data_IF_129835740731
#
_entry.id   IF_129835740731
#
_cell.length_a   1.000
_cell.length_b   1.000
_cell.length_c   1.000
_cell.angle_alpha   90.00
_cell.angle_beta   90.00
_cell.angle_gamma   90.00
#
_symmetry.space_group_name_H-M   'P 1'
#
loop_
_entity.id
_entity.type
_entity.pdbx_description
1 polymer ?
#
# COMPACT_ATOMS: atom_id res chain seq x y z
N UNK A 1 24.57 26.08 -21.87
CA UNK A 1 23.92 27.38 -21.10
C UNK A 1 22.67 26.37 -20.58
N UNK A 2 22.34 26.87 -19.12
CA UNK A 2 21.44 26.21 -18.34
C UNK A 2 20.25 26.46 -18.45
N UNK A 3 19.27 25.98 -19.12
CA UNK A 3 17.86 26.45 -19.75
C UNK A 3 17.22 27.31 -18.53
N UNK A 4 16.71 28.18 -18.91
CA UNK A 4 15.23 28.93 -17.58
C UNK A 4 14.31 27.84 -17.51
N UNK A 5 13.86 27.04 -18.38
CA UNK A 5 12.98 25.98 -18.23
C UNK A 5 12.94 24.42 -18.57
N UNK A 6 12.58 23.33 -17.51
CA UNK A 6 13.01 22.46 -18.08
C UNK A 6 11.45 21.56 -18.01
N UNK A 7 11.18 20.80 -18.97
CA UNK A 7 9.87 20.12 -18.98
C UNK A 7 9.66 19.03 -18.63
N UNK A 8 9.39 17.61 -17.72
CA UNK A 8 9.10 16.34 -17.79
C UNK A 8 7.79 16.05 -17.70
N UNK A 9 7.39 15.06 -18.36
CA UNK A 9 6.14 14.63 -18.61
C UNK A 9 6.27 13.30 -18.93
N UNK A 10 4.87 12.34 -17.28
CA UNK A 10 5.33 11.19 -17.04
C UNK A 10 3.60 10.57 -16.66
N UNK A 11 3.49 9.29 -16.70
CA UNK A 11 2.25 9.29 -15.10
C UNK A 11 2.81 9.53 -13.52
N UNK A 12 4.13 8.75 -13.57
CA UNK A 12 4.08 9.30 -11.80
C UNK A 12 3.83 8.14 -11.07
N UNK A 13 3.37 7.07 -11.36
CA UNK A 13 2.41 6.04 -10.56
C UNK A 13 2.64 4.29 -11.10
N UNK A 14 3.55 3.80 -10.21
CA UNK A 14 4.07 4.59 -8.95
C UNK A 14 5.29 5.27 -8.75
N UNK A 15 5.16 6.37 -8.37
CA UNK A 15 6.26 6.84 -7.86
C UNK A 15 7.52 6.43 -7.44
N UNK A 16 8.52 5.78 -8.51
CA UNK A 16 9.80 5.12 -8.37
C UNK A 16 11.27 5.90 -7.45
N UNK A 17 12.05 5.37 -7.21
CA UNK A 17 13.60 5.69 -6.90
C UNK A 17 14.43 6.22 -7.97
N UNK A 18 14.11 5.53 -9.07
CA UNK A 18 14.39 6.09 -10.42
C UNK A 18 13.51 7.86 -10.72
N UNK A 19 12.70 7.71 -10.91
CA UNK A 19 11.93 8.68 -10.95
C UNK A 19 12.05 10.17 -10.64
N UNK A 20 12.54 9.78 -9.24
CA UNK A 20 12.77 10.43 -8.00
C UNK A 20 14.37 11.30 -8.18
N UNK A 21 15.21 10.33 -8.54
CA UNK A 21 16.49 10.93 -9.29
C UNK A 21 16.72 11.17 -10.13
N UNK A 22 15.41 11.43 -11.24
CA UNK A 22 15.26 11.86 -12.36
C UNK A 22 14.46 13.27 -12.39
N UNK A 23 13.92 13.82 -11.39
CA UNK A 23 13.25 14.81 -10.80
C UNK A 23 14.47 15.45 -9.89
N UNK A 24 15.01 14.80 -9.17
CA UNK A 24 15.86 15.54 -8.72
C UNK A 24 17.20 16.17 -9.72
N UNK A 25 17.66 15.61 -10.33
CA UNK A 25 18.23 15.83 -11.33
C UNK A 25 18.16 16.86 -11.99
N UNK A 26 17.18 17.10 -12.43
CA UNK A 26 16.54 17.84 -13.22
C UNK A 26 16.34 18.97 -12.80
N UNK A 27 15.87 18.97 -12.06
CA UNK A 27 15.90 20.17 -10.85
C UNK A 27 17.00 21.19 -10.78
N UNK A 28 18.39 20.29 -10.89
CA UNK A 28 19.45 20.85 -11.00
C UNK A 28 20.15 21.54 -12.29
N UNK A 29 19.30 21.42 -13.12
CA UNK A 29 19.47 21.89 -14.43
C UNK A 29 18.78 22.84 -15.37
N UNK A 30 17.98 23.19 -14.22
CA UNK A 30 17.34 24.36 -14.73
C UNK A 30 17.06 25.14 -13.82
N UNK A 31 16.50 26.67 -13.74
CA UNK A 31 15.81 27.87 -13.30
C UNK A 31 14.82 27.21 -12.27
N UNK A 32 13.73 26.65 -13.54
CA UNK A 32 12.82 26.29 -13.13
C UNK A 32 12.40 24.90 -13.76
N UNK A 33 11.74 23.66 -12.76
CA UNK A 33 11.21 22.59 -13.26
C UNK A 33 9.96 22.39 -13.44
N UNK A 34 9.19 22.23 -14.81
CA UNK A 34 8.10 21.69 -15.28
C UNK A 34 7.45 20.26 -14.93
N UNK A 35 6.72 19.68 -13.97
CA UNK A 35 6.62 18.26 -13.87
C UNK A 35 4.92 18.44 -14.57
N UNK A 36 4.47 17.56 -15.78
CA UNK A 36 3.20 17.82 -16.41
C UNK A 36 2.85 16.15 -15.68
N UNK A 37 1.98 15.93 -15.24
CA UNK A 37 1.53 14.55 -14.64
C UNK A 37 0.79 13.82 -15.73
N UNK A 38 0.25 13.08 -16.62
CA UNK A 38 -0.65 12.10 -17.35
C UNK A 38 -1.31 11.20 -16.22
N UNK A 39 -2.84 10.67 -16.83
CA UNK A 39 -3.66 9.98 -16.40
C UNK A 39 -2.79 8.61 -16.53
N UNK A 40 -2.67 8.26 -14.84
CA UNK A 40 -1.96 6.63 -14.99
C UNK A 40 -3.06 5.43 -15.65
N UNK A 41 -2.71 4.75 -16.13
CA UNK A 41 -2.94 3.72 -17.00
C UNK A 41 -2.56 1.83 -16.47
N UNK A 42 -2.93 1.79 -15.28
CA UNK A 42 -2.46 0.47 -14.75
C UNK A 42 -2.93 -0.21 -14.10
N UNK A 43 -2.91 -1.79 -14.28
CA UNK A 43 -3.42 -2.71 -13.73
C UNK A 43 -4.06 -2.27 -12.44
N UNK A 44 -5.22 -2.47 -11.76
CA UNK A 44 -5.75 -3.17 -10.54
C UNK A 44 -4.94 -3.46 -9.73
N UNK A 45 -4.43 -3.22 -8.47
CA UNK A 45 -4.15 -4.00 -7.47
C UNK A 45 -4.96 -5.00 -6.99
N UNK A 46 -4.03 -6.45 -6.15
CA UNK A 46 -5.00 -7.68 -6.15
C UNK A 46 -6.48 -6.67 -4.69
N UNK A 47 -6.28 -6.14 -4.31
CA UNK A 47 -7.20 -5.65 -3.67
C UNK A 47 -8.68 -4.57 -4.43
N UNK A 48 -8.15 -4.50 -5.62
CA UNK A 48 -9.14 -3.65 -6.76
C UNK A 48 -8.99 -2.34 -6.46
N UNK A 49 -8.06 -1.55 -5.62
CA UNK A 49 -7.33 -0.28 -6.26
C UNK A 49 -6.63 0.00 -7.33
N UNK A 50 -6.77 1.04 -8.26
CA UNK A 50 -5.60 1.30 -9.01
C UNK A 50 -5.70 2.98 -8.71
N UNK A 51 -4.16 3.28 -8.94
CA UNK A 51 -3.67 4.58 -8.77
C UNK A 51 -4.02 5.62 -9.87
N UNK A 52 -4.58 6.86 -9.36
CA UNK A 52 -5.74 7.81 -10.09
C UNK A 52 -4.71 8.96 -10.24
N UNK A 53 -5.53 9.63 -11.25
CA UNK A 53 -4.12 10.97 -11.59
C UNK A 53 -4.09 11.76 -10.37
N UNK A 54 -4.97 12.03 -9.11
CA UNK A 54 -5.12 12.63 -8.00
C UNK A 54 -3.78 12.08 -7.17
N UNK A 55 -3.87 10.85 -7.05
CA UNK A 55 -2.88 9.98 -6.77
C UNK A 55 -1.25 10.44 -6.83
N UNK A 56 -1.15 10.26 -8.19
CA UNK A 56 0.22 10.58 -8.80
C UNK A 56 0.48 11.83 -8.81
N UNK A 57 -0.46 13.04 -8.59
CA UNK A 57 -0.15 14.67 -8.48
C UNK A 57 0.54 14.72 -6.67
N UNK A 58 -0.47 14.02 -6.17
CA UNK A 58 -0.10 13.92 -4.44
C UNK A 58 1.11 13.67 -3.92
N UNK A 59 1.59 12.55 -4.99
CA UNK A 59 3.00 11.71 -4.36
C UNK A 59 3.96 12.67 -5.10
N UNK A 60 3.93 13.12 -5.77
CA UNK A 60 4.92 14.19 -6.79
C UNK A 60 4.93 15.61 -6.15
N UNK A 61 4.04 15.75 -5.62
CA UNK A 61 3.86 17.00 -4.77
C UNK A 61 4.29 16.88 -3.14
N UNK A 62 4.16 15.71 -2.57
CA UNK A 62 5.01 14.63 -1.69
C UNK A 62 6.10 15.22 -1.65
N UNK A 63 6.56 14.83 -2.67
CA UNK A 63 8.40 14.15 -2.62
C UNK A 63 8.83 15.47 -3.09
N UNK A 64 8.24 16.79 -3.76
CA UNK A 64 8.42 17.96 -4.19
C UNK A 64 8.54 19.18 -3.06
N UNK A 65 7.74 19.01 -2.30
CA UNK A 65 7.12 19.96 -1.30
C UNK A 65 8.28 21.14 -0.79
N UNK A 66 9.73 20.72 -1.21
CA UNK A 66 10.58 21.68 -0.43
C UNK A 66 11.07 22.33 -1.82
N UNK A 67 10.90 22.05 -2.65
CA UNK A 67 11.79 23.03 -3.77
C UNK A 67 10.31 24.16 -4.33
N UNK A 68 10.63 25.33 -4.26
CA UNK A 68 9.78 26.24 -4.65
C UNK A 68 9.49 26.50 -6.07
N UNK A 69 10.89 26.27 -6.95
CA UNK A 69 11.12 26.10 -8.44
C UNK A 69 10.66 25.18 -9.06
N UNK A 70 9.88 23.93 -8.42
CA UNK A 70 9.21 23.16 -9.10
C UNK A 70 7.73 23.24 -9.39
N UNK A 71 7.20 23.34 -10.57
CA UNK A 71 5.91 23.52 -11.07
C UNK A 71 5.43 22.40 -11.10
N UNK A 72 3.95 21.82 -10.55
CA UNK A 72 3.58 20.43 -10.99
C UNK A 72 1.89 21.27 -11.52
N UNK A 73 1.83 20.30 -12.87
CA UNK A 73 0.80 20.65 -13.81
C UNK A 73 0.09 18.91 -13.88
N UNK A 74 -1.50 18.89 -14.32
CA UNK A 74 -1.74 18.38 -15.11
C UNK A 74 -2.41 18.58 -16.68
N UNK A 75 -2.27 17.88 -17.56
CA UNK A 75 -3.10 18.07 -19.21
C UNK A 75 -4.20 18.60 -19.19
N UNK A 76 -5.07 18.15 -18.50
CA UNK A 76 -6.22 19.15 -18.01
C UNK A 76 -6.66 20.30 -17.03
N UNK A 77 -4.66 20.82 -15.75
CA UNK A 77 -4.90 22.27 -15.87
C UNK A 77 -4.58 23.14 -16.53
N UNK A 78 -3.97 22.60 -17.75
CA UNK A 78 -3.32 23.19 -19.05
C UNK A 78 -3.91 23.73 -19.91
N UNK A 79 -4.97 22.99 -19.93
CA UNK A 79 -6.33 22.57 -20.71
C UNK A 79 -6.39 21.82 -22.55
N UNK A 80 -5.05 21.36 -21.99
CA UNK A 80 -4.13 20.39 -23.36
C UNK A 80 -4.82 19.03 -23.39
N UNK A 81 -5.21 18.23 -24.44
CA UNK A 81 -4.94 16.99 -24.09
C UNK A 81 -4.32 15.90 -23.72
N UNK A 82 -4.61 14.92 -23.12
CA UNK A 82 -3.50 13.65 -22.62
C UNK A 82 -2.90 13.27 -23.87
N UNK A 83 -1.74 13.08 -23.65
CA UNK A 83 -0.67 13.20 -24.69
C UNK A 83 -0.12 11.40 -24.20
N UNK A 84 0.12 10.98 -25.53
CA UNK A 84 1.20 9.71 -25.23
C UNK A 84 2.67 9.52 -25.06
N UNK A 85 3.18 10.52 -24.37
CA UNK A 85 4.39 10.72 -23.96
C UNK A 85 4.91 10.75 -22.80
N UNK A 86 5.69 9.84 -22.60
CA UNK A 86 6.43 10.15 -21.22
C UNK A 86 8.23 9.96 -21.13
N UNK A 87 8.39 10.68 -20.65
CA UNK A 87 9.85 11.13 -20.64
C UNK A 87 11.11 9.97 -20.89
N UNK A 88 10.79 8.73 -19.92
CA UNK A 88 11.17 7.59 -19.99
C UNK A 88 11.04 6.73 -21.33
N UNK A 89 9.94 6.64 -21.96
CA UNK A 89 10.08 6.38 -22.92
C UNK A 89 10.26 6.76 -24.54
N UNK A 90 10.80 5.80 -25.67
CA UNK A 90 10.92 6.16 -26.71
C UNK A 90 10.13 7.01 -28.01
N UNK A 91 8.83 7.39 -27.29
CA UNK A 91 8.02 8.57 -28.12
C UNK A 91 8.47 9.81 -28.29
N UNK A 92 8.64 10.29 -29.27
CA UNK A 92 8.55 11.94 -30.01
C UNK A 92 7.01 12.75 -29.83
N UNK A 93 7.80 13.47 -29.09
CA UNK A 93 7.01 14.71 -28.62
C UNK A 93 7.56 15.80 -30.15
N UNK A 94 6.23 15.70 -30.93
CA UNK A 94 6.49 16.79 -32.52
C UNK A 94 7.04 18.11 -32.00
N UNK A 95 7.69 19.07 -32.16
CA UNK A 95 7.75 20.40 -32.21
C UNK A 95 6.22 20.89 -31.59
N UNK A 96 5.31 20.63 -33.02
CA UNK A 96 3.89 21.26 -32.47
C UNK A 96 3.05 21.18 -30.97
N UNK A 97 3.48 20.04 -30.34
CA UNK A 97 3.07 19.77 -29.32
C UNK A 97 3.82 20.87 -28.36
N UNK A 98 5.54 20.50 -28.13
CA UNK A 98 6.01 20.95 -26.95
C UNK A 98 5.85 22.44 -27.00
N UNK A 99 5.93 23.03 -28.54
CA UNK A 99 5.30 24.48 -28.64
C UNK A 99 4.17 25.01 -27.77
N UNK A 100 3.21 24.09 -28.02
CA UNK A 100 1.44 24.18 -27.42
C UNK A 100 1.65 24.13 -26.02
N UNK A 101 2.61 23.33 -25.37
CA UNK A 101 2.64 23.13 -23.95
C UNK A 101 3.61 24.62 -23.58
N UNK A 102 4.76 24.86 -23.76
CA UNK A 102 5.17 25.94 -23.76
C UNK A 102 4.07 27.34 -23.48
N UNK A 103 3.19 27.20 -24.59
CA UNK A 103 2.12 28.71 -24.42
C UNK A 103 0.90 28.25 -23.43
N UNK A 104 1.05 27.45 -23.18
CA UNK A 104 -0.04 26.90 -22.25
C UNK A 104 0.48 27.11 -20.46
N UNK A 105 1.83 26.47 -20.75
CA UNK A 105 3.03 27.39 -19.47
C UNK A 105 3.25 28.57 -19.40
N UNK A 106 2.93 29.62 -20.29
CA UNK A 106 3.24 31.13 -20.75
C UNK A 106 4.41 31.10 -20.60
N UNK A 107 5.60 30.35 -21.07
CA UNK A 107 7.35 30.15 -20.92
C UNK A 107 7.85 29.83 -22.40
N UNK A 108 8.96 30.95 -22.73
CA UNK A 108 9.62 30.77 -24.03
C UNK A 108 10.11 29.95 -24.03
N UNK A 109 9.79 29.31 -25.69
CA UNK A 109 10.27 28.19 -25.87
C UNK A 109 11.98 27.56 -26.17
N UNK A 110 12.56 29.22 -26.33
CA UNK A 110 13.58 29.09 -27.05
C UNK A 110 14.68 29.16 -25.46
N UNK A 111 14.58 29.07 -24.13
CA UNK A 111 15.04 28.72 -23.17
C UNK A 111 14.47 27.55 -22.19
N UNK A 112 13.64 26.84 -22.96
CA UNK A 112 12.85 25.91 -22.16
C UNK A 112 13.20 24.43 -23.31
N UNK A 113 13.79 23.17 -22.02
CA UNK A 113 14.25 22.36 -22.38
C UNK A 113 12.77 21.23 -22.01
N UNK A 114 12.52 19.69 -23.14
CA UNK A 114 12.20 18.44 -22.83
C UNK A 114 13.22 17.62 -21.73
N UNK A 115 13.21 16.91 -20.93
CA UNK A 115 14.03 16.22 -20.43
C UNK A 115 13.44 14.80 -20.75
N UNK A 116 14.53 13.97 -21.60
CA UNK A 116 13.92 12.67 -22.08
C UNK A 116 15.46 12.03 -21.44
N UNK A 117 14.75 10.78 -20.46
CA UNK A 117 15.86 9.75 -20.49
C UNK A 117 15.95 8.60 -21.66
N UNK A 118 17.03 9.11 -22.35
CA UNK A 118 17.14 8.22 -23.70
C UNK A 118 18.51 7.45 -23.50
N UNK A 119 18.62 5.95 -23.96
CA UNK A 119 19.56 5.22 -24.28
C UNK A 119 19.84 4.70 -25.59
N UNK A 120 18.85 5.27 -26.45
CA UNK A 120 18.87 5.37 -27.94
C UNK A 120 18.47 5.53 -28.64
N UNK A 121 18.29 7.33 -28.43
CA UNK A 121 18.16 8.28 -29.74
C UNK A 121 19.39 8.57 -30.22
N UNK A 122 19.82 8.54 -31.87
CA UNK A 122 20.78 8.42 -32.29
C UNK A 122 20.72 9.92 -32.36
N UNK A 123 19.73 10.85 -32.78
CA UNK A 123 19.34 12.79 -33.13
C UNK A 123 18.77 12.70 -31.92
N UNK A 124 18.99 13.56 -31.26
CA UNK A 124 17.90 15.04 -30.32
C UNK A 124 17.32 15.60 -31.02
N UNK A 125 15.93 16.13 -30.89
CA UNK A 125 15.56 17.47 -31.42
C UNK A 125 15.74 18.60 -30.67
N UNK A 126 16.29 19.73 -31.16
CA UNK A 126 16.87 20.67 -30.82
C UNK A 126 16.43 21.32 -29.22
N UNK A 127 15.01 21.02 -28.82
CA UNK A 127 14.26 21.04 -27.30
C UNK A 127 14.53 20.14 -26.56
N UNK A 128 15.43 18.72 -26.84
CA UNK A 128 15.12 17.92 -26.09
C UNK A 128 16.87 17.65 -24.94
N UNK A 129 16.77 17.64 -23.69
CA UNK A 129 17.62 17.45 -23.18
C UNK A 129 17.94 15.70 -22.46
N UNK A 130 18.82 14.99 -22.58
CA UNK A 130 18.93 14.00 -21.77
C UNK A 130 19.53 13.95 -20.60
N UNK A 131 18.41 13.38 -20.00
CA UNK A 131 19.06 13.05 -18.18
C UNK A 131 19.76 11.81 -18.07
N UNK A 132 21.43 12.11 -17.57
CA UNK A 132 22.32 10.93 -17.41
C UNK A 132 21.76 9.81 -16.66
N UNK A 133 21.94 8.58 -16.80
CA UNK A 133 21.91 7.26 -16.26
C UNK A 133 22.43 7.48 -14.64
N UNK A 134 21.62 7.08 -13.44
CA UNK A 134 22.27 6.60 -11.90
C UNK A 134 22.79 5.14 -12.03
N UNK A 135 24.00 5.51 -11.31
CA UNK A 135 24.88 3.73 -10.99
C UNK A 135 23.91 3.41 -10.10
N UNK A 136 23.00 3.60 -9.16
CA UNK A 136 22.57 2.77 -8.14
C UNK A 136 21.26 2.71 -8.11
N UNK A 137 20.24 3.93 -8.35
CA UNK A 137 18.87 3.83 -8.12
C UNK A 137 18.16 3.52 -9.51
N UNK A 138 18.97 2.64 -11.16
CA UNK A 138 18.71 2.94 -12.06
C UNK A 138 19.03 0.82 -12.78
N UNK A 139 19.01 0.29 -11.91
CA UNK A 139 19.45 -1.23 -11.93
C UNK A 139 18.03 -1.83 -12.26
N UNK A 140 16.90 -1.21 -11.77
CA UNK A 140 15.58 -1.43 -12.34
C UNK A 140 15.25 -0.67 -13.83
N UNK A 141 14.24 -1.02 -14.05
CA UNK A 141 13.40 -0.63 -15.55
C UNK A 141 12.23 0.01 -14.97
N UNK A 142 11.80 1.05 -14.89
CA UNK A 142 11.14 1.86 -14.65
C UNK A 142 9.28 0.95 -15.22
N UNK A 143 9.59 0.40 -16.52
CA UNK A 143 8.39 -0.17 -16.52
C UNK A 143 8.42 -1.38 -16.05
N UNK A 144 9.17 -2.46 -15.50
CA UNK A 144 8.85 -3.65 -15.32
C UNK A 144 8.45 -3.30 -13.19
N UNK A 145 8.98 -2.16 -12.82
CA UNK A 145 8.30 -1.72 -11.36
C UNK A 145 6.86 -0.92 -11.75
N UNK A 146 7.00 -0.73 -12.80
CA UNK A 146 5.25 0.09 -12.94
C UNK A 146 4.43 -1.08 -13.11
N UNK A 147 4.34 -2.38 -14.12
CA UNK A 147 4.09 -3.84 -14.21
C UNK A 147 3.74 -4.48 -13.02
N UNK A 148 4.95 -4.31 -12.12
CA UNK A 148 4.98 -5.11 -11.23
C UNK A 148 5.26 -4.50 -9.45
N UNK A 149 4.67 -3.44 -8.89
CA UNK A 149 5.03 -2.65 -8.29
C UNK A 149 5.17 -3.36 -7.32
N UNK A 150 4.03 -4.35 -6.39
CA UNK A 150 4.72 -5.06 -5.28
C UNK A 150 5.58 -6.25 -5.25
N UNK A 151 5.78 -6.84 -6.73
CA UNK A 151 7.40 -7.69 -6.58
C UNK A 151 8.61 -6.83 -6.17
N UNK A 152 8.24 -5.41 -6.68
CA UNK A 152 9.30 -4.57 -6.83
C UNK A 152 9.13 -3.20 -5.87
N UNK A 153 8.48 -3.70 -4.97
CA UNK A 153 8.38 -2.49 -3.78
C UNK A 153 8.97 -1.87 -3.37
N UNK A 154 10.53 -2.54 -3.27
CA UNK A 154 11.46 -1.79 -2.43
C UNK A 154 12.12 -0.43 -3.34
N UNK A 155 11.79 -0.49 -4.49
CA UNK A 155 12.22 0.18 -5.81
C UNK A 155 11.19 1.48 -5.43
N UNK A 156 9.93 1.34 -4.93
CA UNK A 156 8.64 2.87 -4.73
C UNK A 156 9.23 3.25 -3.94
N UNK A 157 9.26 4.73 -3.95
CA UNK A 157 9.34 6.27 -3.24
C UNK A 157 8.53 6.03 -2.03
N UNK A 158 8.93 6.08 -0.46
CA UNK A 158 8.52 6.42 0.50
C UNK A 158 6.93 6.78 0.65
N UNK A 159 6.84 7.72 -0.42
CA UNK A 159 5.60 9.01 -0.15
C UNK A 159 4.29 7.45 -0.83
N UNK A 160 4.62 6.62 -1.44
CA UNK A 160 3.57 6.19 -2.28
C UNK A 160 3.64 4.64 -1.52
N UNK A 161 4.40 3.95 -1.04
CA UNK A 161 4.45 3.06 -0.23
C UNK A 161 3.05 2.56 0.63
N UNK A 162 2.59 3.52 0.81
CA UNK A 162 1.50 3.45 1.52
C UNK A 162 0.00 2.92 1.14
N UNK A 163 0.16 3.52 -0.49
CA UNK A 163 -0.91 2.84 -1.32
C UNK A 163 -0.98 1.74 -1.79
N UNK A 164 0.57 0.98 -2.33
CA UNK A 164 0.57 0.04 -2.88
C UNK A 164 1.01 -1.53 -1.46
N UNK A 165 1.25 -0.96 -0.18
CA UNK A 165 1.37 -2.48 0.72
C UNK A 165 0.04 -2.78 0.72
N UNK A 166 -0.36 -4.26 0.68
CA UNK A 166 -1.32 -4.76 0.80
C UNK A 166 -1.60 -5.43 2.64
N UNK A 167 -2.92 -5.29 2.93
CA UNK A 167 -3.14 -5.28 4.68
C UNK A 167 -3.71 -6.94 4.68
N UNK A 168 -2.54 -7.73 4.94
CA UNK A 168 -2.75 -9.16 5.36
C UNK A 168 -3.33 -9.43 6.97
N UNK A 169 -4.79 -9.58 7.00
CA UNK A 169 -5.28 -10.32 8.63
C UNK A 169 -5.19 -11.67 8.80
N UNK A 170 -5.06 -11.58 10.18
CA UNK A 170 -4.88 -13.35 10.38
C UNK A 170 -5.92 -13.10 11.75
N UNK A 171 -6.79 -13.63 11.26
CA UNK A 171 -8.03 -13.94 11.94
C UNK A 171 -8.24 -15.50 12.76
N UNK A 172 -8.83 -15.67 13.82
CA UNK A 172 -9.75 -17.23 14.07
C UNK A 172 -9.52 -17.15 15.72
N UNK A 173 -10.18 -18.19 16.09
CA UNK A 173 -10.17 -18.69 17.79
C UNK A 173 -8.85 -18.26 18.68
N UNK A 174 -9.26 -18.28 19.75
CA UNK A 174 -8.21 -18.36 20.81
C UNK A 174 -6.95 -19.62 20.95
N UNK A 175 -5.80 -18.91 20.97
CA UNK A 175 -4.71 -19.84 20.91
C UNK A 175 -4.41 -20.88 19.55
N UNK A 176 -4.97 -20.01 18.77
CA UNK A 176 -4.81 -20.75 17.17
C UNK A 176 -3.69 -20.56 16.40
N UNK A 177 -2.73 -20.14 17.41
CA UNK A 177 -1.44 -19.58 16.85
C UNK A 177 -1.68 -18.36 16.17
N UNK A 178 -2.56 -17.55 15.88
CA UNK A 178 -2.45 -16.13 15.09
C UNK A 178 -1.34 -14.90 15.54
N UNK A 179 -1.28 -15.02 16.52
CA UNK A 179 0.51 -13.94 16.56
C UNK A 179 1.80 -14.68 16.15
N UNK A 180 1.85 -15.52 16.76
CA UNK A 180 2.97 -16.74 15.85
C UNK A 180 2.95 -16.74 14.42
N UNK A 181 1.96 -16.80 13.86
CA UNK A 181 1.58 -16.61 12.79
C UNK A 181 2.33 -15.60 11.77
N UNK A 182 1.76 -14.57 12.65
CA UNK A 182 1.99 -12.75 12.48
C UNK A 182 3.55 -12.85 11.84
N UNK A 183 3.96 -13.06 13.28
CA UNK A 183 5.83 -13.09 13.58
C UNK A 183 6.42 -13.76 12.17
N UNK A 184 6.22 -14.42 12.32
CA UNK A 184 7.20 -15.79 11.44
C UNK A 184 6.74 -15.36 10.00
N UNK A 185 5.57 -14.20 9.20
CA UNK A 185 5.18 -14.54 8.17
C UNK A 185 5.83 -12.91 7.91
N UNK A 186 5.86 -11.98 9.30
CA UNK A 186 6.44 -10.30 9.23
C UNK A 186 7.78 -10.50 9.05
N UNK A 187 8.69 -11.94 10.00
CA UNK A 187 10.07 -11.76 9.41
C UNK A 187 10.20 -12.03 8.36
N UNK A 188 9.19 -13.50 7.05
CA UNK A 188 9.88 -13.56 5.92
C UNK A 188 9.44 -12.52 4.98
N UNK A 189 8.32 -12.16 4.89
CA UNK A 189 8.11 -10.69 3.71
C UNK A 189 9.18 -9.32 4.15
N UNK A 190 9.17 -9.14 5.52
CA UNK A 190 10.14 -7.82 6.21
C UNK A 190 8.63 -6.89 6.16
N UNK A 191 7.49 -7.44 6.48
CA UNK A 191 6.56 -6.90 6.59
C UNK A 191 6.13 -6.18 8.07
N UNK A 192 5.73 -4.68 8.50
CA UNK A 192 5.23 -4.06 9.09
C UNK A 192 3.68 -4.79 10.08
N UNK A 193 3.99 -4.73 11.35
CA UNK A 193 2.58 -5.59 12.38
C UNK A 193 2.12 -4.39 12.90
N UNK A 194 0.71 -4.85 12.60
CA UNK A 194 -0.60 -4.20 13.42
C UNK A 194 -0.69 -4.79 14.39
N UNK A 195 -0.26 -4.46 15.96
CA UNK A 195 -0.46 -6.03 16.78
C UNK A 195 -1.92 -5.97 17.44
N UNK A 196 -2.76 -7.21 18.23
CA UNK A 196 -4.11 -7.43 18.67
C UNK A 196 -3.81 -6.48 19.59
N UNK A 197 -4.85 -5.31 19.64
CA UNK A 197 -4.59 -3.95 20.23
C UNK A 197 -5.85 -4.34 21.76
N UNK A 198 -6.56 -5.17 21.52
CA UNK A 198 -7.64 -5.66 22.69
C UNK A 198 -6.37 -6.51 23.73
N UNK A 199 -5.46 -7.03 23.71
CA UNK A 199 -3.88 -7.72 24.89
C UNK A 199 -3.19 -6.73 24.92
N UNK A 200 -2.87 -5.44 23.96
CA UNK A 200 -2.22 -4.76 24.72
C UNK A 200 -3.05 -3.72 25.48
N UNK A 201 -4.45 -3.17 25.20
CA UNK A 201 -5.45 -2.65 26.59
C UNK A 201 -5.50 -3.39 27.27
N UNK A 202 -5.83 -4.66 27.44
CA UNK A 202 -5.93 -5.72 28.88
C UNK A 202 -4.68 -5.34 29.58
N UNK A 203 -3.03 -5.42 29.22
CA UNK A 203 -2.28 -5.22 29.61
C UNK A 203 -1.74 -3.82 30.17
N UNK A 204 -2.13 -2.70 29.76
CA UNK A 204 -1.66 -1.76 29.88
C UNK A 204 -2.80 -1.10 30.80
N UNK A 205 -3.82 -1.21 31.04
CA UNK A 205 -5.24 -0.68 31.38
C UNK A 205 -6.03 -1.28 32.46
N UNK A 206 -6.22 -2.80 32.57
CA UNK A 206 -6.91 -3.84 32.95
C UNK A 206 -5.44 -4.62 34.01
N UNK A 207 -4.43 -4.04 34.12
CA UNK A 207 -3.92 -5.09 35.15
C UNK A 207 -2.90 -6.51 34.50
N UNK A 208 -3.53 -6.68 33.16
CA UNK A 208 -3.26 -8.08 32.12
C UNK A 208 -4.73 -9.20 32.84
N UNK A 209 -5.90 -8.55 32.86
CA UNK A 209 -6.68 -9.29 33.00
C UNK A 209 -8.17 -9.12 32.54
N UNK A 210 -8.20 -10.09 31.46
CA UNK A 210 -9.46 -9.83 31.03
C UNK A 210 -10.68 -9.82 31.26
N UNK A 211 -11.05 -9.92 32.93
CA UNK A 211 -12.10 -10.10 33.47
C UNK A 211 -12.56 -8.41 33.88
N UNK A 212 -11.82 -7.50 33.86
CA UNK A 212 -11.94 -6.35 34.03
C UNK A 212 -12.35 -5.25 33.00
N UNK A 213 -12.64 -6.33 32.00
CA UNK A 213 -12.89 -5.43 30.40
C UNK A 213 -14.59 -5.12 30.46
N UNK A 214 -14.42 -4.05 29.93
CA UNK A 214 -15.99 -3.70 29.97
C UNK A 214 -16.83 -3.32 28.76
N UNK A 215 -18.05 -3.27 28.29
CA UNK A 215 -18.35 -2.32 27.38
C UNK A 215 -17.88 -1.30 26.61
N UNK A 216 -17.71 0.26 27.67
CA UNK A 216 -16.89 1.22 27.08
C UNK A 216 -15.23 1.09 26.66
N UNK A 217 -14.91 0.10 26.79
CA UNK A 217 -13.44 -0.58 26.12
C UNK A 217 -13.25 -0.61 24.84
N UNK A 218 -14.08 -1.31 24.24
CA UNK A 218 -14.01 -2.02 22.85
C UNK A 218 -13.98 -0.48 22.05
N UNK A 219 -14.65 0.59 22.47
CA UNK A 219 -14.41 1.69 21.36
C UNK A 219 -12.84 2.28 21.47
N UNK A 220 -12.36 2.17 22.54
CA UNK A 220 -10.62 2.57 23.05
C UNK A 220 -10.00 1.94 22.24
N UNK A 221 -10.67 0.06 22.63
CA UNK A 221 -9.03 -1.00 21.49
C UNK A 221 -9.94 -0.77 19.63
N UNK A 222 -11.08 -0.52 19.27
CA UNK A 222 -11.09 -0.22 18.31
C UNK A 222 -10.34 0.93 17.31
N UNK A 223 -10.52 2.01 18.41
CA UNK A 223 -9.41 3.19 17.88
C UNK A 223 -8.36 2.95 17.85
N UNK A 224 -7.71 2.69 18.88
CA UNK A 224 -6.28 2.23 18.90
C UNK A 224 -6.04 1.21 18.10
N UNK A 225 -6.90 -0.06 17.49
CA UNK A 225 -6.44 -0.57 16.12
C UNK A 225 -6.66 0.02 14.73
N UNK A 226 -7.58 0.71 14.54
CA UNK A 226 -7.62 1.63 13.20
C UNK A 226 -6.19 2.23 13.53
N UNK A 227 -5.34 3.16 14.49
CA UNK A 227 -4.28 4.05 14.74
C UNK A 227 -3.05 2.71 14.34
N UNK A 228 -3.11 1.72 15.17
CA UNK A 228 -2.25 0.59 14.67
C UNK A 228 -1.75 0.09 13.33
N UNK A 229 -3.23 -0.11 12.57
CA UNK A 229 -3.21 -0.37 11.19
C UNK A 229 -2.34 0.60 9.94
N UNK A 230 -3.08 1.83 10.66
CA UNK A 230 -2.71 2.78 9.55
C UNK A 230 -0.95 3.38 9.95
N UNK A 231 -0.41 2.73 11.28
CA UNK A 231 1.19 3.43 11.60
C UNK A 231 1.79 2.26 10.71
N UNK A 232 1.28 1.10 10.75
CA UNK A 232 1.69 -0.26 10.37
C UNK A 232 1.44 0.18 8.41
N UNK A 233 0.83 0.34 7.82
CA UNK A 233 0.72 1.23 6.48
C UNK A 233 1.73 1.96 6.33
N UNK A 234 1.71 3.30 6.98
CA UNK A 234 3.00 4.40 6.97
C UNK A 234 3.66 3.81 6.93
N UNK A 235 4.83 3.37 7.94
CA UNK A 235 5.79 2.68 7.96
C UNK A 235 5.46 1.48 6.79
N UNK A 236 5.09 1.05 5.95
CA UNK A 236 5.69 -0.02 5.39
C UNK A 236 6.90 -0.13 4.50
N UNK A 237 7.57 -0.92 4.90
CA UNK A 237 8.93 -1.53 3.94
C UNK A 237 8.85 -2.92 3.29
N UNK A 238 7.60 -3.48 3.41
CA UNK A 238 7.26 -4.76 2.49
C UNK A 238 5.90 -4.55 1.38
N UNK A 239 5.73 -4.97 0.04
CA UNK A 239 4.15 -5.10 0.25
C UNK A 239 3.23 -5.84 0.61
N UNK A 240 3.63 -6.15 1.63
CA UNK A 240 2.65 -7.01 2.91
C UNK A 240 2.30 -5.85 4.26
N UNK A 241 1.47 -5.93 4.71
CA UNK A 241 1.49 -5.40 6.06
C UNK A 241 1.00 -6.31 6.84
N UNK A 242 1.07 -6.31 7.82
CA UNK A 242 0.40 -8.03 8.94
C UNK A 242 -0.46 -7.42 9.94
N UNK A 243 -1.31 -7.64 10.14
CA UNK A 243 -2.44 -6.99 11.22
C UNK A 243 -3.02 -8.52 11.75
N UNK A 244 -2.75 -8.70 13.22
CA UNK A 244 -2.86 -9.70 14.42
C UNK A 244 -4.23 -9.12 14.61
N UNK A 245 -5.40 -10.02 14.17
CA UNK A 245 -6.92 -9.57 14.52
C UNK A 245 -7.62 -8.60 14.01
N UNK A 246 -8.59 -8.79 13.59
CA UNK A 246 -9.68 -7.64 13.35
C UNK A 246 -10.74 -6.91 13.87
N UNK A 247 -11.67 -5.77 13.53
CA UNK A 247 -12.62 -5.51 13.92
C UNK A 247 -13.74 -6.56 14.49
N UNK A 248 -13.81 -7.31 13.11
CA UNK A 248 -15.03 -8.57 13.49
C UNK A 248 -14.74 -9.51 14.72
N UNK A 249 -13.30 -9.72 14.89
CA UNK A 249 -12.71 -10.48 15.86
C UNK A 249 -12.64 -9.70 17.21
N UNK A 250 -13.19 -7.90 17.41
CA UNK A 250 -13.01 -7.64 18.23
C UNK A 250 -14.64 -7.11 18.67
N UNK A 251 -15.48 -7.20 17.87
CA UNK A 251 -16.95 -7.26 17.85
C UNK A 251 -17.32 -8.61 18.68
N UNK A 252 -16.62 -9.54 18.05
CA UNK A 252 -17.02 -11.22 18.54
C UNK A 252 -16.74 -11.35 20.02
N UNK A 253 -15.82 -10.59 20.94
CA UNK A 253 -15.86 -10.58 21.99
C UNK A 253 -16.60 -9.91 22.73
N UNK A 254 -17.20 -8.91 22.12
CA UNK A 254 -17.70 -7.70 22.65
C UNK A 254 -19.18 -8.53 23.08
N UNK A 255 -19.82 -8.86 21.75
CA UNK A 255 -21.14 -10.09 21.89
C UNK A 255 -20.86 -11.02 22.64
N UNK A 256 -19.54 -11.76 22.44
CA UNK A 256 -19.53 -12.61 23.96
C UNK A 256 -19.41 -12.26 25.51
N UNK A 257 -18.73 -11.42 25.86
CA UNK A 257 -18.44 -10.38 26.95
C UNK A 257 -19.53 -9.87 27.57
N UNK A 258 -20.30 -8.85 26.36
CA UNK A 258 -21.17 -8.38 26.75
C UNK A 258 -22.83 -8.07 26.71
N UNK A 259 -22.86 -9.76 25.72
CA UNK A 259 -23.75 -9.68 25.22
C UNK A 259 -24.61 -8.90 24.09
N UNK A 260 -23.55 -8.10 23.56
CA UNK A 260 -24.34 -6.97 22.87
C UNK A 260 -23.77 -6.30 21.60
N UNK A 261 -23.84 -5.63 20.70
CA UNK A 261 -23.13 -5.19 19.73
C UNK A 261 -22.36 -3.78 19.73
N UNK A 262 -21.32 -3.68 19.38
CA UNK A 262 -20.72 -2.27 19.77
C UNK A 262 -20.96 -1.85 18.49
N UNK A 263 -21.76 -0.44 18.40
CA UNK A 263 -22.36 0.27 17.62
C UNK A 263 -20.54 0.77 16.36
N UNK A 264 -19.56 1.82 17.28
CA UNK A 264 -18.37 2.23 16.31
C UNK A 264 -17.27 0.77 15.85
N UNK A 265 -17.30 -0.37 16.85
CA UNK A 265 -16.89 -1.36 16.46
C UNK A 265 -17.29 -2.04 15.02
N UNK A 266 -18.85 -2.50 14.92
CA UNK A 266 -19.56 -2.83 13.89
C UNK A 266 -19.09 -1.79 12.98
N UNK A 267 -19.10 -0.55 13.05
CA UNK A 267 -18.79 0.94 11.36
C UNK A 267 -17.26 0.20 11.25
N UNK A 268 -16.30 0.22 12.31
CA UNK A 268 -14.97 0.03 12.36
C UNK A 268 -14.71 -1.47 10.55
N UNK A 269 -15.65 -2.73 11.75
CA UNK A 269 -15.64 -3.39 10.77
C UNK A 269 -16.48 -3.90 9.18
N UNK A 270 -17.10 -2.80 9.11
CA UNK A 270 -17.63 -2.23 7.64
C UNK A 270 -16.96 -1.90 6.73
N UNK A 271 -16.82 -0.47 7.58
CA UNK A 271 -15.56 0.50 6.59
C UNK A 271 -14.15 0.60 6.54
N UNK A 272 -13.89 -0.28 7.48
CA UNK A 272 -12.18 -0.59 7.55
C UNK A 272 -11.91 -2.13 6.78
N UNK A 273 -12.12 -2.20 5.53
CA UNK A 273 -11.76 -3.25 4.89
C UNK A 273 -10.33 -3.39 4.66
N UNK A 274 -9.95 -4.66 5.22
CA UNK A 274 -8.41 -5.33 5.06
C UNK A 274 -8.64 -6.22 3.75
N UNK A 275 -7.28 -5.84 2.73
CA UNK A 275 -7.49 -6.85 1.91
C UNK A 275 -7.32 -8.11 1.75
N UNK A 276 -6.80 -8.77 2.39
CA UNK A 276 -7.03 -10.14 2.90
C UNK A 276 -6.76 -10.71 4.12
N UNK A 277 -7.61 -11.47 4.00
CA UNK A 277 -7.81 -12.22 5.30
C UNK A 277 -7.54 -13.84 5.01
N UNK A 278 -7.27 -14.50 6.29
CA UNK A 278 -6.88 -15.63 6.53
C UNK A 278 -7.58 -16.11 7.72
N UNK A 279 -8.46 -16.95 7.56
CA UNK A 279 -9.41 -17.51 8.93
C UNK A 279 -8.02 -19.12 9.53
N UNK A 280 -8.01 -18.99 10.72
CA UNK A 280 -7.03 -20.05 11.67
C UNK A 280 -8.00 -20.85 12.36
N UNK A 281 -8.40 -21.78 11.97
CA UNK A 281 -9.31 -22.57 12.55
C UNK A 281 -8.56 -22.93 14.00
N UNK A 282 -9.29 -23.61 14.85
CA UNK A 282 -9.02 -23.16 16.37
C UNK A 282 -8.80 -25.04 16.72
N UNK A 283 -8.84 -25.79 15.77
CA UNK A 283 -8.49 -27.13 16.08
C UNK A 283 -7.21 -28.10 16.75
N UNK A 284 -6.39 -26.85 16.88
CA UNK A 284 -4.90 -27.18 17.47
C UNK A 284 -5.42 -27.51 19.25
N UNK A 285 -4.53 -28.08 19.70
CA UNK A 285 -3.81 -27.92 21.18
C UNK A 285 -4.13 -26.64 22.00
N UNK A 286 -5.35 -26.29 23.08
CA UNK A 286 -5.24 -25.36 23.42
C UNK A 286 -4.27 -25.17 24.66
N UNK A 287 -3.30 -23.95 24.64
CA UNK A 287 -1.98 -23.43 25.29
C UNK A 287 -2.49 -22.38 26.14
N UNK A 288 -2.97 -22.47 27.87
CA UNK A 288 -3.08 -21.80 28.68
C UNK A 288 -1.81 -20.49 28.45
N UNK A 289 -2.93 -19.24 28.80
CA UNK A 289 -1.62 -17.91 28.69
C UNK A 289 -1.64 -17.12 30.16
N UNK A 290 -3.06 -17.26 30.31
CA UNK A 290 -2.95 -17.55 32.37
C UNK A 290 -4.16 -15.79 32.19
N UNK A 291 -4.00 -15.09 31.11
CA UNK A 291 -5.07 -14.25 30.98
C UNK A 291 -6.51 -13.88 30.83
N UNK A 292 -7.22 -15.08 29.71
CA UNK A 292 -8.30 -15.07 29.15
C UNK A 292 -9.38 -15.59 29.80
N UNK A 293 -10.82 -15.18 29.20
CA UNK A 293 -11.95 -15.74 30.00
C UNK A 293 -12.28 -17.41 29.37
N UNK A 294 -11.82 -17.46 28.38
CA UNK A 294 -12.29 -18.18 27.63
C UNK A 294 -11.30 -19.42 27.44
N UNK A 295 -11.78 -20.48 28.80
CA UNK A 295 -10.52 -21.62 29.19
C UNK A 295 -10.94 -22.85 29.00
N UNK A 296 -11.96 -23.18 27.95
CA UNK A 296 -12.26 -24.19 27.56
C UNK A 296 -13.08 -24.85 26.87
N UNK A 297 -12.82 -25.88 25.88
CA UNK A 297 -12.87 -26.11 23.94
C UNK A 297 -14.42 -25.96 23.89
N UNK A 298 -15.35 -25.85 24.90
CA UNK A 298 -16.86 -25.73 24.30
C UNK A 298 -16.53 -23.93 24.46
N UNK A 299 -16.11 -22.83 25.24
CA UNK A 299 -16.21 -21.42 24.76
C UNK A 299 -15.27 -20.98 23.07
N UNK A 300 -14.84 -22.00 23.68
CA UNK A 300 -13.27 -21.87 22.25
C UNK A 300 -14.59 -22.15 20.84
N UNK A 301 -14.87 -22.75 20.88
CA UNK A 301 -16.06 -23.30 19.65
C UNK A 301 -17.20 -22.06 19.59
N UNK A 302 -17.41 -21.88 20.63
CA UNK A 302 -18.64 -20.69 20.49
C UNK A 302 -17.63 -19.21 20.04
N UNK A 303 -17.03 -19.01 20.18
CA UNK A 303 -16.39 -18.07 19.94
C UNK A 303 -15.71 -18.35 18.66
N UNK A 304 -15.74 -19.16 18.35
CA UNK A 304 -15.43 -19.65 16.60
C UNK A 304 -16.15 -19.50 15.71
N UNK A 305 -17.63 -19.67 16.60
CA UNK A 305 -18.79 -19.83 15.64
C UNK A 305 -19.39 -18.65 15.42
N UNK A 306 -19.18 -17.75 16.78
CA UNK A 306 -19.21 -16.23 16.57
C UNK A 306 -18.80 -15.45 15.31
N UNK A 307 -17.45 -15.90 15.48
CA UNK A 307 -16.43 -14.82 14.51
C UNK A 307 -17.20 -15.15 13.30
N UNK A 308 -17.12 -16.48 12.96
CA UNK A 308 -17.84 -16.79 11.57
C UNK A 308 -18.99 -16.09 11.23
N UNK A 309 -19.86 -15.74 12.22
CA UNK A 309 -21.12 -15.11 12.12
C UNK A 309 -20.87 -13.78 12.02
N UNK A 310 -20.13 -13.54 12.35
CA UNK A 310 -19.47 -11.39 12.40
C UNK A 310 -18.97 -11.59 10.91
N UNK A 311 -17.85 -12.36 10.80
CA UNK A 311 -16.96 -12.33 9.53
C UNK A 311 -18.43 -12.27 8.05
N UNK A 312 -19.35 -13.20 7.85
CA UNK A 312 -20.44 -13.48 7.30
C UNK A 312 -21.17 -12.33 7.47
N UNK A 313 -21.69 -11.64 8.57
CA UNK A 313 -22.71 -10.57 8.96
C UNK A 313 -21.84 -9.52 7.80
N UNK A 314 -21.31 -8.76 8.60
CA UNK A 314 -20.12 -8.19 7.17
C UNK A 314 -19.20 -8.50 6.19
N UNK A 315 -20.05 -9.38 5.51
CA UNK A 315 -19.03 -9.82 4.24
C UNK A 315 -17.99 -9.72 3.94
N UNK A 316 -17.46 -10.31 5.15
CA UNK A 316 -15.82 -10.33 5.13
C UNK A 316 -15.39 -11.64 4.41
N UNK A 317 -14.55 -11.63 3.21
CA UNK A 317 -14.45 -12.41 2.77
C UNK A 317 -12.96 -12.71 3.59
N UNK A 318 -12.55 -14.43 3.27
CA UNK A 318 -11.87 -14.90 4.35
C UNK A 318 -11.17 -16.26 3.75
N UNK A 319 -9.98 -16.88 3.87
CA UNK A 319 -9.18 -18.20 3.46
C UNK A 319 -9.40 -18.87 4.40
N UNK A 320 -9.84 -20.36 4.63
CA UNK A 320 -9.66 -21.00 5.76
C UNK A 320 -8.12 -22.11 5.99
N UNK A 321 -7.86 -21.99 7.04
CA UNK A 321 -5.87 -22.76 7.25
C UNK A 321 -6.70 -23.55 8.48
N UNK A 322 -7.08 -24.91 7.91
CA UNK A 322 -7.80 -26.20 9.26
C UNK A 322 -6.39 -26.96 9.20
N UNK A 323 -5.21 -27.29 8.79
CA UNK A 323 -4.52 -27.78 9.02
C UNK A 323 -3.69 -27.96 11.21
N UNK A 324 -3.67 -28.92 11.16
CA UNK A 324 -3.28 -29.21 12.65
C UNK A 324 -1.66 -29.08 13.08
N UNK A 325 -1.12 -29.10 12.06
CA UNK A 325 0.34 -29.18 12.00
C UNK A 325 0.83 -27.14 11.86
N UNK A 326 1.43 -26.47 13.02
CA UNK A 326 1.72 -25.28 13.10
C UNK A 326 2.74 -25.17 11.84
N UNK A 327 3.61 -26.22 10.89
CA UNK A 327 4.70 -25.92 9.79
C UNK A 327 3.50 -25.57 9.16
N UNK A 328 2.62 -26.55 8.49
CA UNK A 328 2.20 -26.66 7.36
C UNK A 328 1.11 -25.46 7.67
N UNK A 329 0.31 -24.77 8.58
CA UNK A 329 -0.60 -23.43 8.29
C UNK A 329 0.46 -22.51 8.02
N UNK A 330 2.06 -22.35 8.28
CA UNK A 330 2.79 -21.43 8.23
C UNK A 330 3.10 -21.35 6.35
N UNK A 331 2.84 -22.90 6.26
CA UNK A 331 3.33 -23.03 4.41
C UNK A 331 1.84 -22.63 3.53
N UNK A 332 0.94 -23.00 3.96
CA UNK A 332 -0.61 -22.88 3.40
C UNK A 332 -0.61 -21.07 3.30
N UNK A 333 -0.10 -20.27 4.46
CA UNK A 333 -0.62 -18.82 4.68
C UNK A 333 0.63 -18.24 3.32
N UNK A 334 2.13 -18.57 3.59
CA UNK A 334 2.80 -18.52 2.16
C UNK A 334 2.32 -18.58 1.06
N UNK A 335 1.63 -19.23 0.44
CA UNK A 335 1.17 -19.91 -0.55
C UNK A 335 0.13 -19.02 -0.73
N UNK A 336 -0.79 -18.76 0.24
CA UNK A 336 -1.97 -18.01 -0.32
C UNK A 336 -1.80 -16.51 -0.29
N UNK A 337 -1.15 -16.03 0.68
CA UNK A 337 -0.08 -14.55 0.33
C UNK A 337 0.42 -14.37 -1.24
N UNK A 338 1.62 -15.15 -1.17
CA UNK A 338 2.35 -15.51 -2.76
C UNK A 338 1.20 -15.57 -4.06
N UNK A 339 0.52 -16.49 -3.89
CA UNK A 339 -0.73 -16.44 -5.54
C UNK A 339 -1.65 -15.49 -5.21
N UNK A 340 -2.38 -14.37 -4.33
CA UNK A 340 -2.79 -13.38 -4.13
C UNK A 340 -2.04 -12.23 -4.51
N UNK A 341 -0.75 -11.88 -3.79
CA UNK A 341 -0.38 -10.44 -4.04
C UNK A 341 0.71 -10.78 -4.75
N UNK A 342 2.09 -11.49 -5.25
CA UNK A 342 2.97 -11.51 -5.81
C UNK A 342 2.85 -11.88 -7.00
N UNK A 343 2.12 -12.69 -7.10
CA UNK A 343 1.14 -13.95 -8.27
C UNK A 343 0.32 -13.09 -9.24
N UNK A 344 -0.50 -12.11 -8.33
CA UNK A 344 -1.14 -11.25 -9.29
C UNK A 344 -1.19 -10.83 -10.79
N UNK A 345 0.00 -10.05 -10.97
CA UNK A 345 0.58 -9.38 -11.87
C UNK A 345 1.29 -10.11 -13.28
N UNK A 346 1.55 -11.53 -12.51
CA UNK A 346 1.73 -12.75 -13.26
C UNK A 346 0.80 -13.28 -14.14
N UNK A 347 -0.21 -13.53 -13.49
CA UNK A 347 -1.64 -14.01 -14.20
C UNK A 347 -2.11 -13.11 -14.77
N UNK A 348 -2.05 -11.93 -14.69
CA UNK A 348 -2.95 -10.65 -15.63
C UNK A 348 -1.96 -10.98 -17.13
N UNK A 349 -0.49 -10.83 -17.36
CA UNK A 349 -0.12 -10.65 -18.44
C UNK A 349 -0.03 -12.29 -19.02
N UNK A 350 -0.60 -13.55 -18.92
CA UNK A 350 -0.53 -14.55 -18.95
C UNK A 350 -2.03 -14.99 -19.94
N UNK A 351 -2.83 -14.15 -19.64
CA UNK A 351 -4.29 -14.37 -20.02
C UNK A 351 -4.63 -12.92 -20.70
#
# INVERSE_FOLDING_TARGET
MQPDHLILIGDFAPLTLSMLADINHAAGLSKTLHIIIQTPNHAPLPCGRTPTLADAVRWVQMACQSFGFIKIHTFGSLALPDMSFDYRNNTQLTKHQFLAICQALNITAHTTMLGIKSSHKDTLHPFELTLPKYGHASNYDDELVQNNPLAYFHQLSAVCRYFYTQTVCIVGGESSGKTTLVQKLANYYGASIAPEMGRLYTHSHLGGSELALQYSDYASIAINHANAIETARTTASSAVTLVDTDFATTQAFCEIYEGQTHPLVAEFAKQMRLDFTIYLDNNVAWVADGMRRLGDDHQRSLFANKLLEILARYDIGHHIINDTDYHKRYLQALSLIDNHIFNHFTKIHDN
#
